data_IF_128152160265
#
_entry.id   IF_128152160265
#
_cell.length_a   1.000
_cell.length_b   1.000
_cell.length_c   1.000
_cell.angle_alpha   90.00
_cell.angle_beta   90.00
_cell.angle_gamma   90.00
#
_symmetry.space_group_name_H-M   'P 1'
#
loop_
_entity.id
_entity.type
_entity.pdbx_description
1 polymer ?
#
# COMPACT_ATOMS: atom_id res chain seq x y z
N UNK A 1 -13.97 -3.51 -14.28
CA UNK A 1 -14.31 -4.67 -14.26
C UNK A 1 -12.87 -4.85 -14.91
N UNK A 2 -12.15 -4.56 -16.07
CA UNK A 2 -10.75 -5.59 -16.76
C UNK A 2 -9.73 -4.89 -15.76
N UNK A 3 -9.85 -3.57 -15.58
CA UNK A 3 -8.34 -2.96 -14.54
C UNK A 3 -8.40 -3.68 -13.32
N UNK A 4 -9.28 -3.54 -12.42
CA UNK A 4 -9.22 -4.61 -10.72
C UNK A 4 -8.76 -5.93 -10.93
N UNK A 5 -9.14 -6.64 -12.29
CA UNK A 5 -8.81 -7.93 -12.44
C UNK A 5 -7.27 -7.96 -12.65
N UNK A 6 -6.74 -7.29 -13.62
CA UNK A 6 -5.68 -6.68 -13.66
C UNK A 6 -4.76 -6.72 -12.79
N UNK A 7 -5.34 -5.88 -11.63
CA UNK A 7 -4.26 -5.78 -10.91
C UNK A 7 -4.39 -6.78 -9.86
N UNK A 8 -5.36 -7.34 -9.38
CA UNK A 8 -5.30 -8.26 -8.44
C UNK A 8 -3.93 -9.24 -9.08
N UNK A 9 -4.73 -9.79 -10.34
CA UNK A 9 -3.37 -10.66 -11.06
C UNK A 9 -1.83 -9.85 -11.16
N UNK A 10 -1.88 -8.90 -11.49
CA UNK A 10 -0.40 -8.12 -11.58
C UNK A 10 0.53 -8.09 -9.74
N UNK A 11 -0.77 -8.03 -9.11
CA UNK A 11 0.19 -7.73 -7.39
C UNK A 11 0.24 -9.12 -7.32
N UNK A 12 -0.29 -9.97 -7.74
CA UNK A 12 -0.25 -11.45 -7.27
C UNK A 12 0.88 -12.13 -7.67
N UNK A 13 0.79 -11.73 -9.10
CA UNK A 13 2.13 -12.37 -9.70
C UNK A 13 3.74 -11.54 -9.31
N UNK A 14 3.58 -10.26 -8.21
CA UNK A 14 4.63 -9.65 -8.12
C UNK A 14 4.92 -10.34 -6.50
N UNK A 15 3.78 -10.61 -5.98
CA UNK A 15 3.66 -11.30 -4.80
C UNK A 15 3.31 -10.70 -3.29
N UNK A 16 2.33 -9.68 -4.22
CA UNK A 16 1.70 -8.81 -3.05
C UNK A 16 -0.08 -9.34 -2.97
N UNK A 17 -0.33 -9.96 -1.94
CA UNK A 17 -1.98 -10.16 -1.56
C UNK A 17 -2.75 -9.37 -1.36
N UNK A 18 -3.91 -9.25 -2.00
CA UNK A 18 -4.78 -8.92 -2.71
C UNK A 18 -6.26 -9.41 -1.95
N UNK A 19 -6.90 -8.75 -0.60
CA UNK A 19 -7.68 -8.89 -0.14
C UNK A 19 -9.16 -7.87 0.01
N UNK A 20 -10.02 -8.46 -0.06
CA UNK A 20 -11.39 -7.75 0.06
C UNK A 20 -11.13 -6.61 1.71
N UNK A 21 -11.50 -5.67 2.06
CA UNK A 21 -12.02 -5.14 3.31
C UNK A 21 -12.64 -5.56 4.50
N UNK A 22 -13.52 -6.30 4.00
CA UNK A 22 -14.37 -7.65 5.05
C UNK A 22 -13.40 -8.42 5.43
N UNK A 23 -12.65 -8.89 4.98
CA UNK A 23 -11.45 -10.18 5.80
C UNK A 23 -10.79 -9.28 6.57
N UNK A 24 -10.14 -8.39 6.85
CA UNK A 24 -9.45 -7.48 7.68
C UNK A 24 -10.42 -6.76 8.75
N UNK A 25 -11.47 -6.32 8.17
CA UNK A 25 -12.38 -5.51 9.05
C UNK A 25 -12.55 -5.90 10.48
N UNK A 26 -12.11 -7.38 10.79
CA UNK A 26 -12.45 -7.72 12.48
C UNK A 26 -11.01 -7.30 12.92
N UNK A 27 -10.14 -7.92 12.36
CA UNK A 27 -8.89 -7.42 12.77
C UNK A 27 -8.03 -5.75 12.94
N UNK A 28 -9.07 -5.06 12.13
CA UNK A 28 -8.86 -3.57 12.19
C UNK A 28 -9.26 -3.09 13.49
N UNK A 29 -10.94 -3.90 13.44
CA UNK A 29 -11.35 -3.51 14.69
C UNK A 29 -11.05 -3.70 15.87
N UNK A 30 -10.91 -4.46 15.98
CA UNK A 30 -9.60 -5.20 17.11
C UNK A 30 -8.59 -4.13 17.63
N UNK A 31 -7.69 -3.95 16.62
CA UNK A 31 -6.56 -2.88 17.13
C UNK A 31 -7.11 -0.91 17.22
N UNK A 32 -8.38 -1.23 17.21
CA UNK A 32 -8.83 0.27 17.16
C UNK A 32 -8.56 1.68 15.92
N UNK A 33 -8.92 0.86 14.33
CA UNK A 33 -8.53 1.76 13.78
C UNK A 33 -10.38 2.26 13.53
N UNK A 34 -9.49 3.55 12.90
CA UNK A 34 -10.98 4.22 12.96
C UNK A 34 -11.29 5.45 11.67
N UNK A 35 -10.31 4.30 10.96
CA UNK A 35 -10.73 5.05 9.50
C UNK A 35 -9.60 5.99 8.58
N UNK A 36 -9.09 6.47 9.53
CA UNK A 36 -7.95 7.36 9.30
C UNK A 36 -6.89 7.06 8.45
N UNK A 37 -6.38 8.09 7.71
CA UNK A 37 -5.55 8.03 6.18
C UNK A 37 -3.97 7.16 6.48
N UNK A 38 -3.80 7.48 7.99
CA UNK A 38 -2.44 6.57 8.70
C UNK A 38 -2.87 6.07 9.69
N UNK A 39 -2.49 5.06 10.16
CA UNK A 39 -2.93 4.54 11.22
C UNK A 39 -1.24 3.48 11.98
N UNK A 40 -1.44 3.11 12.86
CA UNK A 40 -0.27 2.61 13.15
C UNK A 40 0.11 1.87 14.94
N UNK A 41 -0.47 0.59 14.99
CA UNK A 41 -0.42 0.26 16.42
C UNK A 41 -0.01 -1.16 16.10
N UNK A 42 1.04 -1.58 17.19
CA UNK A 42 1.21 -3.36 17.51
C UNK A 42 2.12 -3.63 16.26
N UNK A 43 2.62 -3.07 15.29
CA UNK A 43 3.51 -3.13 14.47
C UNK A 43 2.83 -3.51 13.39
N UNK A 44 1.51 -2.77 13.07
CA UNK A 44 0.38 -3.00 11.83
C UNK A 44 0.45 -1.21 11.54
N UNK A 45 0.61 -1.34 10.11
CA UNK A 45 0.46 -0.23 9.38
C UNK A 45 -1.04 -0.24 8.46
N UNK A 46 -1.71 0.76 8.53
CA UNK A 46 -2.90 0.91 7.49
C UNK A 46 -2.22 2.37 7.24
N UNK A 47 -2.94 2.39 5.82
CA UNK A 47 -2.45 3.46 4.79
C UNK A 47 -4.20 3.66 3.66
N UNK A 48 -4.99 5.09 3.86
CA UNK A 48 -5.08 4.89 2.73
C UNK A 48 -4.94 5.28 1.11
N UNK A 49 -4.51 4.63 0.29
CA UNK A 49 -4.09 5.09 -1.20
C UNK A 49 -4.91 6.32 -1.75
N UNK A 50 -4.11 6.95 -2.81
CA UNK A 50 -4.43 7.86 -3.37
C UNK A 50 -5.68 7.23 -4.67
N UNK A 51 -4.24 6.29 -4.69
CA UNK A 51 -4.70 5.72 -6.51
C UNK A 51 -3.76 4.63 -6.35
N UNK A 52 -4.55 3.50 -7.50
CA UNK A 52 -3.32 2.53 -8.00
C UNK A 52 -3.35 2.24 -9.08
N UNK A 53 -2.06 1.47 -10.12
CA UNK A 53 -1.93 1.14 -11.00
C UNK A 53 -1.93 -0.36 -11.07
N UNK A 54 -2.99 -0.53 -12.54
CA UNK A 54 -3.07 -2.06 -12.83
C UNK A 54 -1.95 -2.57 -13.05
N UNK A 55 -1.16 -1.97 -14.26
CA UNK A 55 -0.51 -2.71 -15.25
C UNK A 55 0.83 -3.24 -14.05
N UNK A 56 1.47 -2.32 -13.27
CA UNK A 56 2.60 -2.85 -12.77
C UNK A 56 1.66 -3.12 -11.38
N UNK A 57 1.04 -3.37 -10.67
CA UNK A 57 0.38 -3.77 -9.68
C UNK A 57 0.90 -3.24 -8.16
N UNK A 58 0.52 -1.96 -7.85
CA UNK A 58 1.34 -1.11 -7.16
C UNK A 58 0.62 0.18 -6.69
N UNK A 59 0.15 1.01 -5.41
CA UNK A 59 0.02 1.62 -5.05
C UNK A 59 0.35 3.14 -4.63
N UNK A 60 -0.39 4.11 -4.60
CA UNK A 60 -0.01 5.22 -4.63
C UNK A 60 -0.34 6.21 -3.00
N UNK A 61 0.55 6.49 -2.54
CA UNK A 61 0.10 6.52 -0.81
C UNK A 61 1.04 7.71 -0.69
N UNK A 62 0.08 8.72 0.28
CA UNK A 62 0.98 9.97 0.28
C UNK A 62 1.24 9.95 1.68
N UNK A 63 1.98 11.10 2.73
CA UNK A 63 2.64 11.74 3.39
C UNK A 63 2.96 12.33 4.19
N UNK A 64 2.39 13.18 4.90
CA UNK A 64 2.76 14.77 5.09
C UNK A 64 3.94 15.12 6.18
N UNK A 65 3.96 14.05 6.93
CA UNK A 65 4.73 14.08 8.76
C UNK A 65 5.65 12.86 8.36
N UNK A 66 6.35 12.97 9.16
CA UNK A 66 7.46 12.07 9.48
C UNK A 66 6.89 10.86 10.27
N UNK A 67 6.09 11.25 11.32
CA UNK A 67 5.07 10.14 11.76
C UNK A 67 3.85 9.46 10.59
N UNK A 68 3.40 9.91 9.97
CA UNK A 68 2.71 9.25 9.05
C UNK A 68 4.04 8.66 8.05
N UNK A 69 5.37 9.34 7.57
CA UNK A 69 6.13 8.37 7.02
C UNK A 69 6.64 6.91 7.67
N UNK A 70 6.39 7.22 8.94
CA UNK A 70 6.86 5.73 10.53
C UNK A 70 5.90 5.03 9.92
N UNK A 71 4.51 5.39 9.69
CA UNK A 71 3.52 4.10 9.50
C UNK A 71 3.74 3.85 8.52
N UNK A 72 4.53 4.12 7.25
CA UNK A 72 4.23 2.83 5.87
C UNK A 72 6.00 2.20 6.25
N UNK A 73 6.82 2.68 6.70
CA UNK A 73 7.92 2.00 6.92
C UNK A 73 8.16 1.49 8.05
N UNK A 74 7.97 1.66 9.29
CA UNK A 74 7.99 1.05 10.82
C UNK A 74 7.41 0.03 10.90
N UNK A 75 6.71 -0.48 9.85
CA UNK A 75 5.78 -1.67 10.75
C UNK A 75 6.18 -2.72 9.83
N UNK A 76 5.66 -4.33 10.62
CA UNK A 76 6.05 -5.58 9.99
C UNK A 76 5.15 -5.42 8.89
N UNK A 77 3.76 -5.25 9.39
CA UNK A 77 2.51 -5.71 8.62
C UNK A 77 1.90 -3.93 7.74
N UNK A 78 1.89 -3.88 6.28
CA UNK A 78 1.18 -2.60 6.07
C UNK A 78 0.32 -2.71 5.21
N UNK A 79 -1.17 -2.56 5.46
CA UNK A 79 -2.37 -2.94 4.98
C UNK A 79 -2.31 -1.56 4.16
N UNK A 80 -2.78 -1.76 2.59
CA UNK A 80 -3.07 -0.58 1.99
C UNK A 80 -4.60 -0.57 1.44
N UNK A 81 -5.30 0.26 1.74
CA UNK A 81 -6.56 0.19 1.36
C UNK A 81 -6.65 1.02 0.07
N UNK A 82 -7.37 0.62 -0.93
CA UNK A 82 -7.30 1.08 -2.15
C UNK A 82 -9.04 0.84 -2.31
N UNK A 83 -9.78 2.02 -2.47
CA UNK A 83 -10.60 2.80 -3.32
C UNK A 83 -11.18 1.38 -4.57
N UNK A 84 -12.11 0.66 -4.77
CA UNK A 84 -12.05 0.09 -6.50
C UNK A 84 -11.95 0.74 -7.44
N UNK A 85 -12.62 2.17 -7.47
CA UNK A 85 -12.91 3.00 -8.08
C UNK A 85 -11.51 4.11 -8.64
N UNK A 86 -11.07 4.14 -7.61
CA UNK A 86 -9.13 4.61 -7.76
C UNK A 86 -8.17 3.83 -8.45
N UNK A 87 -8.42 2.75 -8.96
CA UNK A 87 -7.06 1.78 -10.12
C UNK A 87 -7.76 2.04 -11.29
N UNK A 88 -6.38 2.54 -11.60
CA UNK A 88 -5.98 3.06 -12.95
C UNK A 88 -5.59 2.11 -14.36
N UNK A 89 -5.38 2.12 -14.73
CA UNK A 89 -4.89 1.70 -16.08
C UNK A 89 -2.82 1.22 -15.65
N UNK A 90 -2.43 2.13 -15.55
CA UNK A 90 -1.15 2.73 -15.79
C UNK A 90 -0.89 4.01 -14.26
N UNK A 91 0.45 3.83 -13.73
CA UNK A 91 1.47 4.92 -12.85
C UNK A 91 0.87 5.95 -13.28
N UNK A 92 0.99 6.24 -14.69
CA UNK A 92 0.95 8.16 -15.26
C UNK A 92 -0.67 8.51 -14.53
N UNK A 93 -1.97 7.57 -15.47
CA UNK A 93 -2.93 8.10 -14.94
C UNK A 93 -3.58 7.58 -13.28
N UNK A 94 -2.47 7.06 -12.67
CA UNK A 94 -2.64 6.63 -11.31
C UNK A 94 -1.83 8.03 -10.67
N UNK A 95 -0.70 8.50 -11.34
CA UNK A 95 -0.13 9.75 -10.62
C UNK A 95 -0.77 11.13 -10.98
N UNK A 96 -1.93 11.16 -11.80
CA UNK A 96 -2.64 12.61 -11.92
C UNK A 96 -3.37 12.64 -10.81
N UNK A 97 -3.76 11.69 -10.00
CA UNK A 97 -4.75 11.53 -8.99
C UNK A 97 -4.11 12.23 -7.84
N UNK A 98 -2.70 12.48 -7.73
CA UNK A 98 -2.18 13.28 -6.69
C UNK A 98 -2.04 14.81 -6.87
N UNK A 99 -2.40 15.41 -8.18
CA UNK A 99 -2.81 16.77 -8.05
C UNK A 99 -3.63 17.63 -7.66
N UNK A 100 -4.60 16.64 -7.11
CA UNK A 100 -5.35 17.73 -6.11
C UNK A 100 -5.38 17.40 -4.40
N UNK A 101 -3.93 16.76 -4.15
CA UNK A 101 -4.17 16.55 -2.91
C UNK A 101 -2.62 17.36 -2.32
N UNK A 102 -2.58 17.88 -1.23
CA UNK A 102 -0.84 18.21 -0.90
C UNK A 102 -0.15 17.13 -0.02
N UNK A 103 0.60 17.20 -0.28
CA UNK A 103 1.98 16.10 -0.26
C UNK A 103 3.39 16.65 0.03
N UNK A 104 4.03 15.94 1.26
CA UNK A 104 5.28 16.41 1.41
C UNK A 104 6.30 15.08 0.96
N UNK A 105 5.82 13.89 0.68
CA UNK A 105 6.07 12.74 0.29
C UNK A 105 4.84 12.01 -0.67
N UNK A 106 5.56 11.29 -1.72
CA UNK A 106 4.48 10.76 -2.55
C UNK A 106 5.28 9.93 -2.81
N UNK A 107 4.38 8.30 -2.74
CA UNK A 107 5.07 7.07 -2.87
C UNK A 107 4.27 5.67 -3.34
N UNK A 108 4.75 5.24 -4.56
CA UNK A 108 4.11 4.10 -5.35
C UNK A 108 4.81 2.66 -4.25
N UNK A 109 4.06 2.54 -3.52
CA UNK A 109 4.27 0.83 -2.93
C UNK A 109 3.62 0.01 -4.02
N UNK A 110 4.61 -1.04 -4.16
CA UNK A 110 4.51 -2.40 -4.46
C UNK A 110 5.00 -3.56 -4.01
N UNK A 111 5.05 -4.96 -4.80
CA UNK A 111 5.92 -5.87 -3.81
C UNK A 111 7.58 -5.40 -4.05
N UNK A 112 8.44 -5.92 -3.52
CA UNK A 112 9.92 -5.56 -3.17
C UNK A 112 10.15 -6.49 -4.76
N UNK A 113 11.71 -5.81 -4.81
CA UNK A 113 11.86 -6.25 -6.20
C UNK A 113 12.59 -7.14 -5.88
N UNK A 114 13.01 -8.15 -6.89
CA UNK A 114 14.18 -9.40 -7.19
C UNK A 114 15.67 -8.28 -6.24
N UNK A 115 15.65 -7.12 -7.03
CA UNK A 115 17.19 -6.76 -5.90
C UNK A 115 16.89 -6.59 -4.69
N UNK A 116 15.86 -5.77 -4.06
CA UNK A 116 15.42 -5.76 -2.97
C UNK A 116 15.15 -7.02 -2.04
N UNK A 117 15.27 -8.01 -2.37
CA UNK A 117 15.18 -10.03 -1.80
C UNK A 117 17.16 -10.07 -1.65
N UNK A 118 17.69 -9.72 -2.37
CA UNK A 118 19.49 -10.15 -2.56
C UNK A 118 19.68 -9.00 -1.26
N UNK A 119 19.57 -7.21 -1.13
CA UNK A 119 19.97 -6.65 -0.68
C UNK A 119 19.62 -6.73 0.76
N UNK A 120 18.39 -7.46 0.95
CA UNK A 120 17.75 -7.41 2.58
C UNK A 120 18.99 -8.77 2.99
N UNK A 121 19.42 -9.75 2.35
CA UNK A 121 20.82 -11.10 2.35
C UNK A 121 21.98 -10.08 2.54
N UNK A 122 22.50 -9.18 2.15
CA UNK A 122 23.51 -8.49 1.86
C UNK A 122 23.76 -7.36 3.19
N UNK A 123 22.95 -6.89 3.55
CA UNK A 123 23.25 -5.47 4.42
C UNK A 123 21.71 -5.30 5.66
N UNK A 124 22.17 -5.54 7.04
CA UNK A 124 21.53 -5.71 8.17
C UNK A 124 20.63 -3.69 8.31
N UNK A 125 19.59 -3.85 8.64
CA UNK A 125 19.16 -2.36 8.75
C UNK A 125 17.35 -2.66 8.97
N UNK A 126 16.98 -1.90 9.09
CA UNK A 126 15.65 -1.20 8.62
C UNK A 126 15.32 -1.63 7.30
N UNK A 127 14.60 -2.36 6.74
CA UNK A 127 13.70 -2.35 5.42
C UNK A 127 12.40 -2.18 5.84
N UNK A 128 11.80 -1.68 4.99
CA UNK A 128 10.60 -1.32 4.81
C UNK A 128 9.58 -2.83 5.15
N UNK A 129 8.52 -2.12 5.41
CA UNK A 129 7.14 -3.34 6.13
C UNK A 129 7.31 -5.01 5.33
N UNK A 130 7.28 -6.04 6.01
CA UNK A 130 7.61 -7.37 5.70
C UNK A 130 6.96 -7.80 5.15
N UNK A 131 5.24 -7.84 5.24
CA UNK A 131 4.22 -7.74 4.49
C UNK A 131 3.54 -7.01 4.76
N UNK A 132 3.26 -6.51 2.78
CA UNK A 132 2.35 -5.56 2.00
C UNK A 132 1.27 -6.51 1.56
N UNK A 133 -0.12 -5.79 1.89
CA UNK A 133 -1.46 -6.40 1.47
C UNK A 133 -2.43 -4.97 1.25
N UNK A 134 -2.73 -5.62 -0.05
CA UNK A 134 -3.33 -4.15 -0.48
C UNK A 134 -4.91 -5.19 -0.29
N UNK A 135 -5.76 -3.87 0.02
CA UNK A 135 -7.04 -3.83 0.54
C UNK A 135 -8.10 -3.48 -0.12
N UNK A 136 -8.67 -3.97 -0.85
CA UNK A 136 -9.98 -3.78 -1.60
C UNK A 136 -11.30 -3.23 -0.69
N UNK A 137 -11.76 -1.82 -1.26
CA UNK A 137 -12.85 -1.41 -0.78
C UNK A 137 -13.56 -1.02 -1.86
#
# INVERSE_FOLDING_TARGET
>A
MKTIEQFKKTASLNGVEVINFEEIEPKLSELGYDGKTHFSKDGVGVVLAISAAASEGNALVSSNTEQELSCLIDNKELYIIINKDDIYPSMYEAYKKSSVIQWNYLMFIGAESKTADIEKQLVSGVQAAERVVFVLR
#
